data_IF_585988646532
#
_entry.id   IF_585988646532
#
_cell.length_a   1.000
_cell.length_b   1.000
_cell.length_c   1.000
_cell.angle_alpha   90.00
_cell.angle_beta   90.00
_cell.angle_gamma   90.00
#
_symmetry.space_group_name_H-M   'P 1'
#
loop_
_entity.id
_entity.type
_entity.pdbx_description
1 polymer ?
#
# COMPACT_ATOMS: atom_id res chain seq x y z
N UNK A 1 -14.10 -16.71 -2.96
CA UNK A 1 -13.20 -15.63 -2.02
C UNK A 1 -13.48 -14.28 -1.62
N UNK A 2 -13.93 -13.71 -0.82
CA UNK A 2 -14.32 -12.30 -0.05
C UNK A 2 -12.75 -11.84 -0.25
N UNK A 3 -13.13 -10.15 -1.06
CA UNK A 3 -11.58 -9.38 -0.92
C UNK A 3 -11.82 -7.85 -1.07
N UNK A 4 -11.57 -7.00 -0.39
CA UNK A 4 -11.92 -5.83 -1.20
C UNK A 4 -11.31 -5.34 -1.94
N UNK A 5 -12.04 -4.39 -2.84
CA UNK A 5 -11.28 -4.27 -4.18
C UNK A 5 -11.68 -3.04 -4.61
N UNK A 6 -10.58 -2.48 -4.50
CA UNK A 6 -10.84 -0.93 -5.93
C UNK A 6 -11.00 -1.62 -6.95
N UNK A 7 -11.86 -0.27 -7.45
CA UNK A 7 -12.64 -0.47 -8.67
C UNK A 7 -12.82 0.80 -9.26
N UNK A 8 -13.27 1.38 -10.37
CA UNK A 8 -13.51 2.67 -10.90
C UNK A 8 -14.78 1.94 -11.55
N UNK A 9 -15.70 3.20 -11.18
CA UNK A 9 -16.69 2.96 -11.46
C UNK A 9 -16.88 3.71 -13.03
N UNK A 10 -17.30 2.96 -13.60
CA UNK A 10 -17.48 3.31 -15.75
C UNK A 10 -19.00 3.47 -16.30
N UNK A 11 -20.02 2.93 -15.30
CA UNK A 11 -21.38 3.38 -15.37
C UNK A 11 -22.38 2.79 -14.33
N UNK A 12 -24.04 2.81 -14.70
CA UNK A 12 -24.60 3.02 -13.40
C UNK A 12 -25.42 1.40 -13.67
N UNK A 13 -25.40 0.50 -13.10
CA UNK A 13 -27.04 -0.44 -14.01
C UNK A 13 -27.97 -0.58 -12.51
N UNK A 14 -29.21 -0.06 -13.38
CA UNK A 14 -30.11 0.21 -12.51
C UNK A 14 -30.16 1.47 -11.17
N UNK A 15 -30.62 1.06 -10.43
CA UNK A 15 -30.05 1.93 -9.15
C UNK A 15 -29.60 1.30 -7.65
N UNK A 16 -29.15 0.25 -8.09
CA UNK A 16 -28.39 -0.95 -7.40
C UNK A 16 -27.33 -1.23 -7.73
N UNK A 17 -26.79 -1.04 -9.13
CA UNK A 17 -25.75 -1.76 -9.87
C UNK A 17 -24.57 -0.61 -10.30
N UNK A 18 -23.56 -0.84 -10.24
CA UNK A 18 -22.77 -0.80 -11.36
C UNK A 18 -21.85 -0.93 -12.24
N UNK A 19 -21.54 -0.51 -13.44
CA UNK A 19 -20.68 -1.09 -13.92
C UNK A 19 -19.24 -0.68 -13.40
N UNK A 20 -18.32 -1.57 -12.97
CA UNK A 20 -16.88 -0.92 -12.81
C UNK A 20 -15.66 -1.87 -13.57
N UNK A 21 -14.85 -1.24 -13.62
CA UNK A 21 -13.52 -1.52 -13.86
C UNK A 21 -12.21 -2.10 -12.64
N UNK A 22 -11.87 -2.96 -12.48
CA UNK A 22 -11.38 -3.43 -11.34
C UNK A 22 -9.67 -2.84 -11.44
N UNK A 23 -9.34 -2.34 -10.14
CA UNK A 23 -7.96 -1.42 -10.27
C UNK A 23 -6.85 -2.95 -10.52
N UNK A 24 -7.41 -3.74 -9.48
CA UNK A 24 -6.33 -5.20 -9.58
C UNK A 24 -7.36 -6.03 -9.50
N UNK A 25 -6.68 -7.42 -10.54
CA UNK A 25 -7.58 -8.74 -10.83
C UNK A 25 -8.19 -9.64 -9.41
N UNK A 26 -8.95 -9.87 -9.44
CA UNK A 26 -9.94 -10.49 -8.70
C UNK A 26 -10.08 -12.13 -8.90
N UNK A 27 -9.57 -13.36 -8.45
CA UNK A 27 -10.00 -14.41 -9.09
C UNK A 27 -9.97 -15.40 -10.42
N UNK A 28 -9.05 -14.61 -11.08
CA UNK A 28 -9.17 -14.68 -12.87
C UNK A 28 -10.21 -13.69 -13.29
N UNK A 29 -10.52 -12.67 -12.58
CA UNK A 29 -11.00 -11.50 -13.48
C UNK A 29 -9.57 -10.47 -13.77
N UNK A 30 -9.81 -9.99 -15.02
CA UNK A 30 -8.59 -8.62 -15.15
C UNK A 30 -8.86 -7.42 -14.58
N UNK A 31 -8.44 -6.73 -15.25
CA UNK A 31 -8.60 -4.86 -14.69
C UNK A 31 -8.96 -4.27 -15.96
N UNK A 32 -8.66 -4.92 -17.32
CA UNK A 32 -9.69 -4.52 -18.45
C UNK A 32 -11.27 -4.49 -18.86
N UNK A 33 -11.79 -5.40 -18.30
CA UNK A 33 -12.82 -6.15 -18.35
C UNK A 33 -14.11 -5.22 -17.41
N UNK A 34 -14.63 -4.49 -17.95
CA UNK A 34 -16.02 -4.20 -17.50
C UNK A 34 -16.79 -4.95 -16.87
N UNK A 35 -16.98 -4.71 -15.56
CA UNK A 35 -17.71 -5.86 -14.58
C UNK A 35 -18.75 -5.16 -14.03
N UNK A 36 -19.79 -5.98 -14.11
CA UNK A 36 -21.23 -5.80 -13.48
C UNK A 36 -20.99 -5.75 -11.91
N UNK A 37 -21.04 -5.04 -10.94
CA UNK A 37 -20.89 -5.45 -9.25
C UNK A 37 -22.47 -4.77 -8.80
N UNK A 38 -23.00 -6.02 -8.32
CA UNK A 38 -24.02 -5.18 -7.33
C UNK A 38 -24.07 -5.94 -5.65
N UNK A 39 -24.78 -5.35 -4.95
CA UNK A 39 -24.69 -5.66 -3.31
C UNK A 39 -25.14 -7.24 -3.58
N UNK A 40 -24.32 -7.85 -2.34
CA UNK A 40 -25.05 -9.63 -2.05
C UNK A 40 -26.39 -9.28 -1.30
N UNK A 41 -26.51 -8.26 -0.56
CA UNK A 41 -27.73 -8.68 0.17
C UNK A 41 -28.51 -6.73 0.08
N UNK A 42 -29.20 -6.84 -1.04
CA UNK A 42 -30.19 -5.75 -0.97
C UNK A 42 -30.70 -5.12 0.26
N UNK A 43 -30.48 -3.80 0.32
CA UNK A 43 -30.76 -3.19 1.72
C UNK A 43 -32.34 -3.14 1.26
N UNK A 44 -33.13 -3.28 2.48
CA UNK A 44 -34.86 -2.92 2.29
C UNK A 44 -34.88 -1.06 2.36
N UNK A 45 -35.13 -0.37 1.57
CA UNK A 45 -35.90 0.97 1.44
C UNK A 45 -34.13 1.96 1.10
N UNK A 46 -33.15 1.68 1.36
CA UNK A 46 -31.87 2.52 0.75
C UNK A 46 -31.20 1.73 0.41
N UNK A 47 -30.48 2.47 -1.59
CA UNK A 47 -29.36 1.52 -1.99
C UNK A 47 -28.13 2.33 -1.40
N UNK A 48 -27.38 1.03 -1.17
CA UNK A 48 -25.88 1.99 -0.83
C UNK A 48 -25.21 2.85 -1.94
N UNK A 49 -25.72 2.30 -3.25
CA UNK A 49 -25.59 3.54 -4.37
C UNK A 49 -26.13 4.70 -4.63
N UNK A 50 -26.87 4.68 -3.78
CA UNK A 50 -27.70 5.98 -4.31
C UNK A 50 -27.18 6.99 -2.58
N UNK A 51 -26.58 5.98 -1.94
CA UNK A 51 -26.44 6.93 -0.51
C UNK A 51 -24.75 7.40 -1.39
N UNK A 52 -23.89 6.96 -1.66
CA UNK A 52 -22.41 6.80 -2.23
C UNK A 52 -23.03 8.24 -3.17
N UNK A 53 -24.05 8.25 -4.10
CA UNK A 53 -24.15 9.42 -4.78
C UNK A 53 -24.44 10.62 -4.26
N UNK A 54 -25.36 11.01 -3.30
CA UNK A 54 -26.01 11.68 -2.49
C UNK A 54 -25.14 11.92 -1.15
N UNK A 55 -24.48 11.36 -0.67
CA UNK A 55 -23.65 11.42 0.70
C UNK A 55 -22.29 11.83 0.62
N UNK A 56 -21.93 11.08 -0.81
CA UNK A 56 -20.37 10.61 -0.86
C UNK A 56 -20.12 11.54 -2.64
N UNK A 57 -20.68 12.10 -3.08
CA UNK A 57 -20.66 12.47 -4.20
C UNK A 57 -20.39 11.62 -5.16
N UNK A 58 -20.24 10.56 -5.32
CA UNK A 58 -19.69 9.45 -6.49
C UNK A 58 -20.50 9.51 -7.97
N UNK A 59 -19.56 9.72 -8.83
CA UNK A 59 -19.93 9.96 -10.04
C UNK A 59 -19.22 8.79 -10.92
N UNK A 60 -19.57 8.61 -12.07
CA UNK A 60 -18.82 8.32 -13.15
C UNK A 60 -17.25 8.61 -13.35
N UNK A 61 -16.17 8.09 -13.27
CA UNK A 61 -14.91 7.93 -13.00
C UNK A 61 -14.21 8.39 -11.67
N UNK A 62 -15.39 8.17 -11.16
CA UNK A 62 -15.14 8.22 -9.47
C UNK A 62 -14.20 6.30 -9.36
N UNK A 63 -13.55 6.44 -7.75
CA UNK A 63 -12.96 5.67 -7.27
C UNK A 63 -13.41 4.72 -6.42
N UNK A 64 -14.13 3.53 -6.13
CA UNK A 64 -14.60 3.05 -4.77
C UNK A 64 -13.86 1.58 -4.45
N UNK A 65 -14.04 1.50 -3.28
CA UNK A 65 -13.37 0.50 -2.70
C UNK A 65 -15.11 -0.69 -2.45
N UNK A 66 -15.09 -1.71 -3.26
CA UNK A 66 -16.03 -2.99 -3.00
C UNK A 66 -15.69 -3.39 -1.84
N UNK A 67 -16.70 -3.46 -0.55
CA UNK A 67 -15.59 -4.00 0.70
C UNK A 67 -16.50 -5.52 0.15
N UNK A 68 -15.79 -6.59 0.89
CA UNK A 68 -15.76 -8.20 0.66
C UNK A 68 -16.43 -8.69 -0.51
N UNK A 69 -15.29 -8.06 -1.72
CA UNK A 69 -16.46 -8.11 -2.76
C UNK A 69 -15.99 -9.73 -3.45
N UNK A 70 -16.73 -10.82 -4.05
CA UNK A 70 -16.52 -11.99 -4.66
C UNK A 70 -17.26 -12.41 -5.79
N UNK A 71 -16.84 -12.88 -6.43
CA UNK A 71 -17.40 -13.10 -7.98
C UNK A 71 -18.73 -13.77 -7.56
N UNK A 72 -19.94 -13.51 -8.48
CA UNK A 72 -21.07 -14.13 -8.67
C UNK A 72 -21.29 -14.57 -10.00
N UNK A 73 -22.44 -14.81 -10.37
CA UNK A 73 -23.10 -15.51 -11.65
C UNK A 73 -23.07 -14.15 -12.34
N UNK A 74 -22.60 -13.41 -13.69
CA UNK A 74 -22.58 -12.55 -13.82
C UNK A 74 -21.71 -11.66 -13.57
N UNK A 75 -20.79 -11.44 -12.73
CA UNK A 75 -20.09 -10.27 -12.20
C UNK A 75 -19.58 -10.66 -10.76
N UNK A 76 -19.68 -9.27 -10.14
CA UNK A 76 -19.42 -9.12 -8.56
C UNK A 76 -20.25 -8.95 -7.23
N UNK A 77 -20.35 -9.69 -6.49
CA UNK A 77 -21.69 -9.03 -5.41
C UNK A 77 -20.81 -8.37 -4.48
N UNK A 78 -21.07 -7.26 -3.53
CA UNK A 78 -20.51 -6.76 -2.29
C UNK A 78 -20.75 -6.96 -1.38
N UNK A 79 -20.47 -6.85 0.30
CA UNK A 79 -21.22 -6.49 1.04
C UNK A 79 -21.38 -5.45 1.76
N UNK A 80 -20.14 -4.22 1.10
CA UNK A 80 -20.10 -2.65 1.21
C UNK A 80 -19.89 -2.21 0.16
N UNK A 81 -19.72 -0.75 -0.12
CA UNK A 81 -18.99 0.39 -1.06
C UNK A 81 -18.74 1.01 -0.22
N UNK A 82 -17.34 2.24 -0.42
CA UNK A 82 -17.29 3.67 0.36
C UNK A 82 -16.40 3.90 -0.96
N UNK A 83 -17.03 5.33 -1.41
CA UNK A 83 -16.00 6.35 -2.51
C UNK A 83 -14.30 6.73 -1.59
N UNK A 84 -14.25 6.51 -2.43
CA UNK A 84 -12.41 6.97 -2.26
C UNK A 84 -12.22 8.14 -3.48
N UNK A 85 -12.78 8.30 -4.55
CA UNK A 85 -12.34 9.21 -5.50
C UNK A 85 -14.18 9.74 -5.31
N UNK A 86 -14.41 10.84 -5.61
CA UNK A 86 -16.15 11.02 -6.16
C UNK A 86 -15.94 11.45 -7.19
N UNK A 87 -15.14 11.72 -7.91
CA UNK A 87 -14.99 12.38 -9.23
C UNK A 87 -13.24 12.59 -9.61
N UNK A 88 -13.41 11.83 -11.40
CA UNK A 88 -11.55 12.41 -11.55
C UNK A 88 -10.98 13.24 -11.28
N UNK A 89 -11.24 14.43 -11.20
CA UNK A 89 -11.28 15.55 -11.17
C UNK A 89 -11.07 16.84 -9.67
N UNK A 90 -11.62 15.78 -8.63
CA UNK A 90 -11.34 15.98 -7.47
C UNK A 90 -10.26 14.68 -6.92
N UNK A 91 -9.63 15.42 -5.91
CA UNK A 91 -8.92 15.13 -5.02
C UNK A 91 -7.94 13.54 -5.49
N UNK A 92 -6.15 13.85 -5.84
CA UNK A 92 -5.99 12.51 -6.41
C UNK A 92 -6.04 11.88 -5.28
N UNK A 93 -6.26 10.43 -5.82
CA UNK A 93 -6.33 9.17 -5.30
C UNK A 93 -5.57 8.16 -5.94
N UNK A 94 -4.34 7.71 -5.20
CA UNK A 94 -3.15 6.55 -5.50
C UNK A 94 -3.38 5.30 -5.16
N UNK A 95 -3.44 4.12 -5.99
CA UNK A 95 -3.42 2.66 -5.73
C UNK A 95 -2.40 2.60 -6.12
N UNK A 96 -1.73 1.83 -5.14
CA UNK A 96 -0.19 1.12 -5.06
C UNK A 96 -0.86 -0.32 -5.14
N UNK A 97 -0.33 -1.13 -5.89
CA UNK A 97 -0.48 -2.51 -6.03
C UNK A 97 0.66 -3.58 -5.23
N UNK A 98 -0.02 -4.92 -4.65
CA UNK A 98 1.35 -5.26 -4.26
C UNK A 98 2.84 -4.91 -3.27
N UNK A 99 1.96 -3.66 -2.47
CA UNK A 99 2.84 -2.88 -1.87
C UNK A 99 2.81 -3.68 -0.47
N UNK A 100 4.37 -3.81 -0.16
CA UNK A 100 4.43 -3.95 2.06
C UNK A 100 3.84 -2.53 2.41
N UNK A 101 2.93 -2.97 3.17
CA UNK A 101 2.31 -2.37 4.83
C UNK A 101 2.62 -2.80 5.93
N UNK A 102 2.60 -1.80 6.83
CA UNK A 102 2.80 -2.04 7.86
C UNK A 102 1.64 -0.71 8.51
N UNK A 103 1.01 -1.61 9.76
CA UNK A 103 -0.12 -0.97 10.18
C UNK A 103 0.31 -0.75 11.90
N UNK A 104 0.62 0.57 12.49
CA UNK A 104 1.11 0.55 13.36
C UNK A 104 -0.01 0.00 14.71
N UNK A 105 0.21 0.04 16.12
CA UNK A 105 -0.53 -0.51 16.94
C UNK A 105 -1.07 1.25 17.21
N UNK A 106 -2.75 0.88 17.26
CA UNK A 106 -3.46 2.20 17.76
C UNK A 106 -2.60 2.51 19.57
N UNK A 107 -2.97 4.18 19.83
CA UNK A 107 -1.81 4.39 20.91
C UNK A 107 -2.74 3.80 22.04
N UNK A 108 -2.53 3.55 23.45
CA UNK A 108 -3.41 2.86 24.09
C UNK A 108 -4.51 3.87 24.68
N UNK A 109 -5.50 3.08 25.24
CA UNK A 109 -6.76 3.90 25.57
C UNK A 109 -7.74 4.35 23.92
N UNK A 110 -7.39 3.55 22.58
CA UNK A 110 -7.59 3.86 21.87
C UNK A 110 -7.82 2.30 20.84
N UNK A 111 -8.98 2.41 19.99
CA UNK A 111 -8.78 1.15 19.06
C UNK A 111 -8.86 2.14 17.48
N UNK A 112 -8.14 3.32 17.69
CA UNK A 112 -7.89 3.91 15.83
C UNK A 112 -6.14 3.60 15.72
N UNK A 113 -6.19 2.60 14.46
CA UNK A 113 -4.82 3.43 14.09
C UNK A 113 -4.73 4.74 13.65
N UNK A 114 -3.84 5.55 13.28
CA UNK A 114 -3.93 6.70 13.21
C UNK A 114 -2.40 6.60 12.66
N UNK A 115 -1.49 5.81 12.20
CA UNK A 115 0.20 5.37 11.49
C UNK A 115 -0.26 4.19 11.02
N UNK A 116 0.81 4.39 9.23
CA UNK A 116 0.83 2.94 8.78
C UNK A 116 2.38 3.58 7.61
N UNK A 117 3.02 2.91 7.47
CA UNK A 117 4.18 2.70 6.61
C UNK A 117 4.11 2.27 5.14
N UNK A 118 4.23 2.71 4.51
CA UNK A 118 4.44 1.69 2.88
C UNK A 118 5.90 1.68 2.63
N UNK A 119 6.44 0.67 1.60
CA UNK A 119 7.49 0.60 1.09
C UNK A 119 7.75 0.60 -0.79
N UNK A 120 7.56 1.35 -0.95
CA UNK A 120 7.67 2.04 -2.40
C UNK A 120 8.69 1.15 -3.13
N UNK A 121 8.44 -0.40 -3.27
CA UNK A 121 9.36 -1.55 -4.01
C UNK A 121 9.48 -1.52 -5.34
N UNK A 122 8.57 -0.50 -5.82
CA UNK A 122 8.00 -0.19 -7.49
C UNK A 122 9.52 0.87 -7.56
N UNK A 123 10.08 1.55 -6.60
CA UNK A 123 11.11 2.67 -6.92
C UNK A 123 12.74 1.92 -6.09
N UNK A 124 12.35 1.11 -5.91
CA UNK A 124 13.90 0.37 -5.53
C UNK A 124 14.82 0.42 -6.06
N UNK A 125 16.14 0.91 -5.89
CA UNK A 125 17.18 0.69 -6.68
C UNK A 125 18.45 -0.18 -5.95
N UNK A 126 18.65 -0.84 -7.03
CA UNK A 126 20.08 -1.52 -7.02
C UNK A 126 20.96 -0.85 -6.97
N UNK A 127 21.86 -1.30 -5.64
CA UNK A 127 23.01 -0.84 -5.70
C UNK A 127 24.53 -2.00 -5.33
N UNK A 128 25.84 -1.63 -5.67
CA UNK A 128 26.98 -1.99 -5.30
C UNK A 128 27.41 -1.20 -4.50
N UNK A 129 27.35 -0.24 -4.25
CA UNK A 129 27.94 0.88 -3.25
C UNK A 129 26.85 2.30 -3.06
N UNK A 130 26.89 2.87 -2.11
CA UNK A 130 25.61 4.00 -1.93
C UNK A 130 26.04 5.12 -2.80
N UNK A 131 27.37 5.13 -2.78
CA UNK A 131 28.12 7.02 -3.70
C UNK A 131 27.97 6.48 -5.18
N UNK A 132 28.06 5.30 -5.81
CA UNK A 132 27.64 5.34 -6.91
C UNK A 132 26.40 5.13 -7.07
N UNK A 133 25.39 4.96 -6.23
CA UNK A 133 23.59 5.02 -6.96
C UNK A 133 23.36 5.95 -6.33
N UNK A 134 24.20 7.00 -5.15
CA UNK A 134 24.08 7.98 -4.76
C UNK A 134 22.45 9.12 -5.73
N UNK A 135 22.95 9.36 -6.70
CA UNK A 135 21.59 9.97 -7.34
C UNK A 135 20.44 9.48 -7.44
N UNK A 136 20.50 8.16 -8.30
CA UNK A 136 19.66 7.32 -7.80
C UNK A 136 18.23 6.95 -6.73
N UNK A 137 19.22 6.81 -5.45
CA UNK A 137 18.54 6.35 -4.51
C UNK A 137 18.08 7.78 -3.93
N UNK A 138 18.67 8.67 -4.05
CA UNK A 138 18.27 10.59 -4.42
C UNK A 138 16.85 10.49 -4.86
N UNK A 139 16.90 10.44 -6.29
CA UNK A 139 15.35 10.67 -6.86
C UNK A 139 14.34 9.24 -6.54
N UNK A 140 14.73 8.09 -5.98
CA UNK A 140 13.91 7.31 -5.35
C UNK A 140 13.13 7.87 -4.39
N UNK A 141 13.96 8.56 -3.40
CA UNK A 141 13.86 8.99 -1.83
C UNK A 141 12.63 10.49 -2.58
N UNK A 142 13.40 11.16 -3.21
CA UNK A 142 12.04 12.15 -3.75
C UNK A 142 11.11 11.87 -4.04
N UNK A 143 10.55 10.63 -5.08
CA UNK A 143 9.17 10.52 -5.11
C UNK A 143 8.60 9.97 -3.69
N UNK A 144 9.64 9.22 -2.79
CA UNK A 144 9.01 8.67 -1.74
C UNK A 144 8.11 10.22 -0.98
N UNK A 145 8.95 11.27 -0.21
CA UNK A 145 8.67 12.44 -0.23
C UNK A 145 7.71 12.94 -0.68
N UNK A 146 6.85 12.76 -2.00
CA UNK A 146 5.63 13.27 -2.18
C UNK A 146 4.89 12.61 -1.73
N UNK A 147 4.88 11.38 -0.61
CA UNK A 147 3.63 10.84 0.00
C UNK A 147 3.87 10.46 1.51
N UNK A 148 4.77 11.62 2.36
CA UNK A 148 4.92 12.05 3.34
C UNK A 148 6.47 11.82 3.60
N UNK A 149 6.51 11.09 5.53
CA UNK A 149 7.99 11.27 5.68
C UNK A 149 8.58 9.92 5.15
N UNK A 150 9.50 10.19 4.31
CA UNK A 150 10.32 9.47 3.78
C UNK A 150 11.48 8.67 4.78
N UNK A 151 11.92 7.49 4.69
CA UNK A 151 13.16 7.32 5.29
C UNK A 151 13.46 6.10 4.16
N UNK A 152 14.56 5.16 4.68
CA UNK A 152 15.25 3.81 3.51
C UNK A 152 15.65 2.99 4.14
N UNK A 153 15.25 1.63 3.56
CA UNK A 153 15.59 0.05 3.76
C UNK A 153 16.55 0.16 2.84
N UNK A 154 18.24 -0.75 3.44
CA UNK A 154 18.88 -1.02 2.98
C UNK A 154 18.58 -2.50 2.93
N UNK A 155 18.25 -3.29 1.85
CA UNK A 155 18.15 -4.86 2.36
C UNK A 155 19.17 -5.65 0.84
N UNK A 156 19.80 -6.90 1.20
CA UNK A 156 20.43 -7.72 0.67
C UNK A 156 20.82 -8.44 1.08
N UNK A 157 21.53 -10.17 0.25
CA UNK A 157 22.64 -11.17 0.55
C UNK A 157 23.33 -10.79 1.12
N UNK A 158 24.06 -11.34 2.60
CA UNK A 158 25.40 -11.41 2.93
C UNK A 158 25.82 -12.64 2.36
N UNK A 159 27.47 -13.01 2.48
CA UNK A 159 28.15 -13.99 2.12
C UNK A 159 27.74 -15.08 1.97
N UNK A 160 26.68 -15.38 2.83
CA UNK A 160 26.46 -17.13 2.43
C UNK A 160 24.82 -16.99 2.51
N UNK A 161 24.40 -15.78 1.90
CA UNK A 161 23.10 -16.25 1.11
C UNK A 161 21.89 -16.05 2.35
N UNK A 162 22.20 -15.47 3.37
CA UNK A 162 21.36 -14.50 4.03
C UNK A 162 20.83 -13.43 4.30
N UNK A 163 19.62 -12.86 3.94
CA UNK A 163 18.83 -11.90 4.02
C UNK A 163 19.25 -10.81 5.19
N UNK A 164 20.12 -9.45 5.15
CA UNK A 164 20.23 -8.59 5.66
C UNK A 164 19.31 -7.58 5.38
N UNK A 165 18.97 -6.51 6.48
CA UNK A 165 18.42 -5.34 6.25
C UNK A 165 19.01 -4.39 6.84
N UNK A 166 18.74 -3.24 7.05
CA UNK A 166 19.34 -2.04 8.11
C UNK A 166 18.49 -0.97 7.59
N UNK A 167 17.52 -0.67 8.84
CA UNK A 167 16.56 0.24 8.43
C UNK A 167 17.03 1.85 8.75
N UNK A 168 16.49 2.42 8.28
CA UNK A 168 16.49 4.01 8.73
C UNK A 168 15.56 4.64 8.44
N UNK A 169 14.54 5.21 9.52
CA UNK A 169 13.70 6.05 10.09
C UNK A 169 13.59 7.17 9.52
N UNK A 170 12.95 8.11 8.80
CA UNK A 170 12.04 9.15 8.43
C UNK A 170 12.94 9.96 9.26
N UNK A 171 14.05 11.09 8.85
CA UNK A 171 14.88 12.39 9.83
C UNK A 171 13.06 12.89 10.46
N UNK A 172 14.44 13.78 11.21
CA UNK A 172 12.77 15.06 11.55
C UNK A 172 12.68 15.91 10.63
N UNK A 173 14.15 16.69 10.03
CA UNK A 173 13.92 17.31 8.75
C UNK A 173 13.31 16.34 7.73
N UNK A 174 12.34 16.83 6.82
CA UNK A 174 11.74 15.90 5.89
C UNK A 174 12.25 16.04 4.79
N UNK A 175 13.37 15.90 4.44
CA UNK A 175 14.11 16.06 3.43
C UNK A 175 15.24 15.08 2.49
N UNK A 176 15.29 14.88 1.91
CA UNK A 176 16.26 13.61 0.56
C UNK A 176 18.24 14.06 1.11
N UNK A 177 18.13 15.17 1.33
CA UNK A 177 19.51 15.72 1.91
C UNK A 177 19.95 14.95 3.23
N UNK A 178 18.38 15.07 4.25
CA UNK A 178 18.33 14.83 5.75
C UNK A 178 18.47 13.11 5.82
N UNK A 179 18.06 12.19 4.90
CA UNK A 179 18.27 11.12 4.68
C UNK A 179 19.41 10.81 4.38
N UNK A 180 19.90 11.68 3.29
CA UNK A 180 21.79 11.04 2.37
C UNK A 180 22.80 11.31 3.70
N UNK A 181 22.76 12.59 4.45
CA UNK A 181 23.53 12.77 5.23
C UNK A 181 23.26 11.91 6.46
N UNK A 182 22.30 11.16 6.97
CA UNK A 182 21.88 9.92 8.10
C UNK A 182 22.93 9.19 7.05
N UNK A 183 22.27 8.40 6.28
CA UNK A 183 23.50 7.15 5.49
C UNK A 183 24.84 7.76 5.35
N UNK A 184 25.07 9.00 5.00
CA UNK A 184 26.82 9.18 5.01
C UNK A 184 27.34 9.07 6.36
N UNK A 185 26.78 9.39 7.92
CA UNK A 185 27.37 9.59 8.98
C UNK A 185 27.41 7.71 9.31
N UNK A 186 26.76 6.77 8.98
CA UNK A 186 26.59 5.88 9.29
C UNK A 186 27.68 4.81 8.56
N UNK A 187 28.21 4.20 9.84
CA UNK A 187 29.47 3.10 9.56
C UNK A 187 28.82 1.75 8.92
N UNK A 188 28.54 1.78 7.75
CA UNK A 188 28.12 0.79 6.91
C UNK A 188 28.97 -0.15 6.17
N UNK A 189 30.50 0.09 6.59
CA UNK A 189 30.90 -0.81 6.10
C UNK A 189 30.95 -2.69 5.94
N UNK A 190 30.38 -3.42 6.65
CA UNK A 190 30.41 -4.35 6.72
C UNK A 190 28.76 -4.88 5.47
N UNK A 191 28.22 -3.79 5.48
CA UNK A 191 27.09 -3.65 4.53
C UNK A 191 27.73 -3.32 2.74
N UNK A 192 28.30 -2.63 2.33
CA UNK A 192 29.20 -2.16 1.60
C UNK A 192 29.95 -3.41 1.22
N UNK A 193 30.84 -4.09 2.01
CA UNK A 193 31.31 -5.44 1.38
C UNK A 193 30.43 -6.58 1.22
N UNK A 194 29.44 -6.43 1.74
CA UNK A 194 28.61 -7.60 1.15
C UNK A 194 27.83 -7.09 -0.26
N UNK A 195 27.20 -5.62 -0.40
CA UNK A 195 26.90 -5.51 -1.45
C UNK A 195 27.87 -5.32 -2.41
N UNK A 196 29.22 -4.95 -2.78
CA UNK A 196 29.84 -4.84 -3.72
C UNK A 196 30.41 -6.48 -3.72
N UNK A 197 30.21 -7.32 -3.29
CA UNK A 197 30.20 -9.23 -3.38
C UNK A 197 28.54 -9.46 -4.01
N UNK A 198 27.98 -8.95 -3.83
CA UNK A 198 26.43 -9.78 -4.29
C UNK A 198 26.02 -9.12 -5.77
N UNK A 199 27.22 -8.05 -6.78
CA UNK A 199 26.17 -8.23 -8.10
C UNK A 199 25.13 -7.12 -8.10
N UNK A 200 24.69 -6.52 -7.49
CA UNK A 200 23.55 -5.64 -7.50
C UNK A 200 22.90 -6.00 -6.56
N UNK A 201 22.57 -7.05 -5.88
CA UNK A 201 21.19 -7.82 -5.40
C UNK A 201 21.11 -7.01 -3.58
N UNK A 202 22.07 -6.19 -3.49
CA UNK A 202 21.24 -4.95 -2.59
C UNK A 202 20.34 -3.91 -3.05
N UNK A 203 19.53 -3.43 -2.14
CA UNK A 203 17.94 -2.89 -2.76
C UNK A 203 18.12 -1.45 -1.75
N UNK A 204 17.84 -0.33 -2.25
CA UNK A 204 17.40 0.77 -1.50
C UNK A 204 16.10 1.04 -1.93
N UNK A 205 15.00 1.07 -0.63
CA UNK A 205 13.98 1.08 -0.97
C UNK A 205 13.34 2.17 -0.27
N UNK A 206 12.75 3.11 -0.18
CA UNK A 206 11.81 4.02 0.07
C UNK A 206 11.12 3.71 0.84
N UNK A 207 10.87 3.40 2.10
CA UNK A 207 9.46 3.69 3.14
C UNK A 207 8.98 5.05 3.62
N UNK A 208 7.98 5.13 3.13
CA UNK A 208 7.18 6.10 3.56
C UNK A 208 6.44 6.00 4.76
N UNK A 209 6.77 6.67 5.91
CA UNK A 209 5.44 7.02 7.19
C UNK A 209 4.10 7.65 7.01
N UNK A 210 3.14 7.71 6.68
CA UNK A 210 2.19 8.61 6.64
C UNK A 210 0.93 8.27 7.69
N UNK A 211 -0.11 8.88 8.01
CA UNK A 211 -1.12 9.50 8.77
C UNK A 211 -1.83 8.63 8.50
N UNK A 212 -3.24 7.22 8.72
CA UNK A 212 -4.12 7.32 8.56
C UNK A 212 -5.78 8.19 8.11
N UNK A 213 -6.35 7.81 7.40
CA UNK A 213 -7.66 8.79 6.90
C UNK A 213 -8.72 8.49 8.30
N UNK A 214 -8.85 9.55 8.89
CA UNK A 214 -9.51 9.33 9.76
C UNK A 214 -10.98 8.66 9.98
N UNK A 215 -11.69 9.27 8.93
CA UNK A 215 -12.85 8.58 8.67
C UNK A 215 -13.00 7.12 8.74
N UNK A 216 -11.63 6.49 8.08
CA UNK A 216 -11.42 5.09 7.83
C UNK A 216 -10.51 4.68 9.25
N UNK A 217 -9.76 5.42 9.69
CA UNK A 217 -9.08 4.63 10.55
C UNK A 217 -9.33 3.65 11.70
N UNK A 218 -10.99 3.31 12.12
CA UNK A 218 -11.59 2.10 12.19
C UNK A 218 -11.64 1.33 11.56
N UNK A 219 -11.57 1.17 9.83
CA UNK A 219 -11.71 0.01 8.78
C UNK A 219 -10.11 -0.61 9.36
N UNK A 220 -8.82 0.03 9.59
CA UNK A 220 -7.89 -0.18 9.23
C UNK A 220 -7.51 -0.80 10.23
N UNK A 221 -8.13 -0.36 11.61
CA UNK A 221 -8.28 -0.99 13.00
C UNK A 221 -8.62 -2.49 12.97
N UNK A 222 -9.62 -2.55 12.40
CA UNK A 222 -10.39 -4.25 12.34
C UNK A 222 -9.77 -4.86 11.31
N UNK A 223 -8.74 -4.35 10.56
CA UNK A 223 -7.92 -5.31 9.29
C UNK A 223 -6.49 -5.92 10.27
N UNK A 224 -6.20 -4.69 11.23
CA UNK A 224 -5.65 -5.32 12.24
C UNK A 224 -5.78 -6.04 13.56
N UNK A 225 -6.77 -5.37 13.68
CA UNK A 225 -7.64 -6.98 15.29
C UNK A 225 -7.42 -8.14 14.64
N UNK A 226 -8.05 -8.31 13.18
CA UNK A 226 -7.60 -9.76 12.73
C UNK A 226 -6.32 -10.12 12.24
N UNK A 227 -5.07 -9.12 12.27
CA UNK A 227 -4.13 -9.41 11.88
C UNK A 227 -2.56 -9.02 12.63
N UNK A 228 -1.64 -9.40 13.07
CA UNK A 228 -0.90 -8.71 13.39
C UNK A 228 0.44 -8.49 12.88
N UNK A 229 0.31 -7.18 12.53
CA UNK A 229 1.14 -6.34 12.01
C UNK A 229 3.01 -6.40 12.70
N UNK A 230 3.12 -7.07 13.81
CA UNK A 230 4.13 -7.32 14.68
C UNK A 230 4.91 -8.84 14.48
N UNK A 231 5.74 -8.74 14.09
CA UNK A 231 6.50 -10.06 14.08
C UNK A 231 6.68 -10.78 15.69
N UNK A 232 7.10 -11.77 15.67
CA UNK A 232 7.27 -12.71 17.35
C UNK A 232 8.67 -11.70 18.07
N UNK A 233 9.73 -10.33 17.81
CA UNK A 233 10.20 -10.70 18.05
C UNK A 233 10.18 -8.90 18.75
N UNK A 234 9.04 -8.25 18.06
CA UNK A 234 8.20 -7.39 18.35
C UNK A 234 8.54 -5.96 17.36
N UNK A 235 8.99 -6.08 16.56
CA UNK A 235 9.50 -5.42 15.30
C UNK A 235 8.69 -5.26 14.13
N UNK A 236 8.34 -4.75 13.40
CA UNK A 236 7.24 -4.10 12.56
C UNK A 236 7.36 -5.47 11.56
N UNK A 237 6.24 -5.57 11.11
CA UNK A 237 6.07 -6.47 10.04
C UNK A 237 5.30 -6.37 9.12
N UNK A 238 5.66 -7.21 7.80
CA UNK A 238 4.68 -5.75 6.84
C UNK A 238 3.73 -7.01 6.21
N UNK A 239 2.49 -6.57 5.40
CA UNK A 239 1.96 -7.37 4.78
C UNK A 239 1.81 -7.06 3.47
N UNK A 240 1.47 -7.89 2.22
CA UNK A 240 1.61 -7.29 0.77
C UNK A 240 -0.13 -6.98 0.77
N UNK A 241 -0.28 -5.90 0.66
CA UNK A 241 -1.44 -5.18 0.29
C UNK A 241 -1.87 -4.73 -0.65
N UNK A 242 -3.30 -4.55 -1.50
CA UNK A 242 -3.05 -3.24 -2.15
C UNK A 242 -4.02 -1.62 -1.19
N UNK A 243 -2.79 -0.37 -1.46
CA UNK A 243 -2.99 0.23 -0.72
C UNK A 243 -3.63 1.46 -1.55
N UNK A 244 -4.71 1.92 -0.84
CA UNK A 244 -5.12 3.32 -1.06
C UNK A 244 -5.03 4.29 -0.55
N UNK A 245 -4.42 5.40 -1.22
CA UNK A 245 -4.05 6.88 -0.61
C UNK A 245 -4.81 7.90 -1.34
N UNK A 246 -4.93 8.82 -0.19
CA UNK A 246 -5.53 9.79 -0.30
C UNK A 246 -5.06 11.30 -0.52
N UNK A 247 -5.21 11.74 -1.30
CA UNK A 247 -4.57 13.16 -1.21
C UNK A 247 -6.08 14.38 -0.32
N UNK A 248 -5.46 14.31 0.92
CA UNK A 248 -6.14 15.65 1.64
C UNK A 248 -5.19 16.83 2.05
N UNK A 249 -5.63 17.94 1.13
CA UNK A 249 -4.81 18.99 1.38
C UNK A 249 -4.28 19.57 2.63
N UNK A 250 -2.97 19.07 3.40
CA UNK A 250 -1.50 19.23 2.55
C UNK A 250 -0.94 17.78 2.35
N UNK A 251 -1.62 16.63 3.11
CA UNK A 251 -1.05 15.65 3.39
C UNK A 251 -1.87 14.24 2.35
N UNK A 252 -0.83 13.32 2.06
CA UNK A 252 -1.28 11.87 1.64
C UNK A 252 -1.91 11.08 2.85
N UNK A 253 -3.05 10.80 2.92
CA UNK A 253 -3.25 9.93 4.03
C UNK A 253 -3.93 8.41 3.56
N UNK A 254 -3.31 7.31 4.29
CA UNK A 254 -3.78 5.95 3.97
C UNK A 254 -5.34 5.77 3.84
N UNK A 255 -5.79 5.45 3.03
CA UNK A 255 -7.47 5.36 3.18
C UNK A 255 -7.92 3.93 2.86
N UNK A 256 -7.21 2.78 2.64
CA UNK A 256 -6.80 1.75 2.80
C UNK A 256 -6.15 0.78 2.70
N UNK A 257 -5.87 -0.02 3.14
CA UNK A 257 -4.73 -1.53 2.90
C UNK A 257 -4.99 -2.86 2.86
N UNK A 258 -6.09 -2.70 2.03
CA UNK A 258 -6.27 -4.65 2.14
C UNK A 258 -5.23 -5.48 1.46
N UNK A 259 -5.07 -6.78 2.42
CA UNK A 259 -4.29 -7.80 1.92
C UNK A 259 -4.52 -8.52 0.78
N UNK A 260 -3.27 -9.13 0.14
CA UNK A 260 -4.09 -9.47 -0.90
C UNK A 260 -4.08 -11.25 -0.81
N UNK A 261 -4.01 -11.81 0.50
CA UNK A 261 -4.66 -12.97 0.70
C UNK A 261 -4.81 -12.95 2.02
N UNK A 262 -6.11 -13.22 2.40
CA UNK A 262 -6.37 -13.25 3.93
C UNK A 262 -5.28 -13.81 5.07
N UNK A 263 -4.84 -15.04 4.24
CA UNK A 263 -3.93 -15.44 4.96
C UNK A 263 -2.33 -15.21 4.57
N UNK A 264 -1.90 -14.17 4.26
CA UNK A 264 -0.77 -14.19 3.27
C UNK A 264 0.10 -13.81 5.02
N UNK A 265 1.31 -14.27 5.29
CA UNK A 265 1.72 -14.41 6.14
C UNK A 265 2.20 -13.16 6.49
N UNK A 266 2.23 -12.58 7.78
CA UNK A 266 3.25 -11.09 7.97
C UNK A 266 4.72 -11.44 7.91
N UNK A 267 5.40 -10.95 7.15
CA UNK A 267 6.26 -11.50 7.18
C UNK A 267 7.68 -9.73 7.86
N UNK A 268 8.74 -10.78 8.14
CA UNK A 268 9.77 -9.54 7.98
C UNK A 268 10.41 -9.08 6.93
N UNK A 269 11.46 -8.30 7.00
CA UNK A 269 12.06 -7.23 6.33
C UNK A 269 13.33 -8.35 5.95
N UNK A 270 13.19 -9.52 6.51
CA UNK A 270 13.75 -11.06 5.68
C UNK A 270 13.25 -11.54 4.52
N UNK A 271 11.88 -11.27 4.26
CA UNK A 271 11.50 -12.21 3.38
C UNK A 271 11.56 -12.13 2.29
N UNK A 272 11.86 -13.25 1.59
CA UNK A 272 11.76 -12.73 -0.15
C UNK A 272 11.88 -11.92 -1.12
N UNK A 273 12.19 -11.68 -1.99
CA UNK A 273 12.38 -10.65 -2.88
C UNK A 273 10.56 -10.60 -3.68
N UNK A 274 10.62 -11.61 -3.75
CA UNK A 274 9.12 -12.08 -4.42
C UNK A 274 7.41 -12.11 -3.55
N UNK A 275 7.92 -11.88 -2.08
CA UNK A 275 7.11 -11.92 -0.71
C UNK A 275 6.78 -10.62 -0.71
N UNK A 276 7.93 -9.52 -0.87
CA UNK A 276 7.89 -7.98 -1.08
C UNK A 276 7.83 -7.66 -1.83
N UNK A 277 7.32 -7.79 -3.03
CA UNK A 277 6.82 -7.39 -4.44
C UNK A 277 7.75 -6.75 -4.99
N UNK A 278 8.99 -7.02 -4.68
CA UNK A 278 10.45 -7.22 -5.71
C UNK A 278 10.58 -7.99 -6.86
N UNK A 279 9.47 -8.43 -7.64
CA UNK A 279 9.76 -9.34 -8.34
C UNK A 279 10.45 -7.96 -9.15
N UNK A 280 12.18 -7.93 -9.95
CA UNK A 280 12.64 -7.50 -11.14
C UNK A 280 11.35 -7.67 -12.04
N UNK A 281 11.26 -6.27 -12.55
CA UNK A 281 10.56 -6.10 -14.02
C UNK A 281 11.61 -6.59 -14.93
N UNK A 282 11.45 -7.73 -15.52
CA UNK A 282 12.50 -8.07 -16.29
C UNK A 282 12.24 -7.55 -17.59
N UNK A 283 13.26 -7.15 -17.92
CA UNK A 283 13.98 -6.21 -18.97
C UNK A 283 14.47 -7.29 -19.60
#
# INVERSE_FOLDING_TARGET
>A
MAANVPAIVVGWEGDEGLRVRLIEPLAGLDTETELLARPATPKRGQSDVEIQKKRHGLRIGGVVVLLKAAEAVGGLVWRGIDTLREKPDVHDVRIFRRTPVTIFPPREGTALVERAAILLASSAVSFTGITMSYQAISLALEEGFLYGRCGLLLRGPDRKGNVLHHFMPPPEEASVQAVMRVLARQRLENLYRHARHAGGAWKAIPYVEMKTDRLRANRMSADRLNVPYVLPDGSPGFKLATVAIRYDDPEWLLSDATPLDVDAAVFGMDAPEETIGLTSVAS
#
